data_IF_575053977263
#
_entry.id   IF_575053977263
#
_cell.length_a   1.000
_cell.length_b   1.000
_cell.length_c   1.000
_cell.angle_alpha   90.00
_cell.angle_beta   90.00
_cell.angle_gamma   90.00
#
_symmetry.space_group_name_H-M   'P 1'
#
loop_
_entity.id
_entity.type
_entity.pdbx_description
1 polymer ?
#
# COMPACT_ATOMS: atom_id res chain seq x y z
N UNK A 1 18.18 15.69 -8.70
CA UNK A 1 17.08 16.67 -8.71
C UNK A 1 16.58 17.32 -7.79
N UNK A 2 15.87 17.84 -7.40
CA UNK A 2 15.65 18.95 -6.03
C UNK A 2 14.85 17.87 -5.57
N UNK A 3 15.51 17.66 -4.25
CA UNK A 3 14.56 16.89 -2.77
C UNK A 3 12.96 17.49 -3.30
N UNK A 4 12.05 16.69 -3.13
CA UNK A 4 10.54 17.22 -2.55
C UNK A 4 10.58 17.28 -1.47
N UNK A 5 9.60 18.59 -0.69
CA UNK A 5 9.79 18.69 0.17
C UNK A 5 8.15 18.87 0.80
N UNK A 6 7.74 18.43 1.83
CA UNK A 6 6.54 18.78 2.29
C UNK A 6 6.61 19.37 3.15
N UNK A 7 5.76 21.18 3.18
CA UNK A 7 6.12 22.30 3.84
C UNK A 7 5.01 22.77 4.59
N UNK A 8 3.34 22.32 4.12
CA UNK A 8 2.42 22.70 4.92
C UNK A 8 1.25 21.52 4.84
N UNK A 9 0.64 21.67 5.70
CA UNK A 9 -0.92 20.77 5.74
C UNK A 9 -1.37 20.17 4.53
N UNK A 10 -1.35 21.56 3.42
CA UNK A 10 -2.12 20.98 2.38
C UNK A 10 -0.90 19.98 1.48
N UNK A 11 -0.02 19.86 1.59
CA UNK A 11 1.04 19.40 0.80
C UNK A 11 1.17 17.72 1.11
N UNK A 12 0.61 17.83 2.95
CA UNK A 12 0.60 16.62 3.54
C UNK A 12 -0.90 16.29 2.75
N UNK A 13 -2.31 16.58 2.52
CA UNK A 13 -3.23 16.50 2.26
C UNK A 13 -3.26 15.96 1.00
N UNK A 14 -2.49 16.67 -0.33
CA UNK A 14 -2.25 15.93 -1.65
C UNK A 14 -1.18 14.88 -1.40
N UNK A 15 -0.75 14.76 -0.19
CA UNK A 15 0.29 13.50 -0.55
C UNK A 15 -0.66 12.35 -0.47
N UNK A 16 -1.25 12.11 0.89
CA UNK A 16 -1.86 11.35 1.19
C UNK A 16 -2.72 10.85 0.91
N UNK A 17 -3.32 12.34 -0.40
CA UNK A 17 -4.57 11.81 -1.50
C UNK A 17 -4.19 10.96 -2.40
N UNK A 18 -2.82 11.29 -3.00
CA UNK A 18 -2.26 10.39 -4.15
C UNK A 18 -2.17 9.28 -3.29
N UNK A 19 -1.48 9.10 -2.30
CA UNK A 19 -1.13 7.68 -1.60
C UNK A 19 -2.27 6.82 -1.66
N UNK A 20 -3.25 7.33 -1.37
CA UNK A 20 -5.16 6.69 -1.26
C UNK A 20 -5.48 6.54 -2.89
N UNK A 21 -4.91 7.06 -3.57
CA UNK A 21 -5.79 6.80 -5.20
C UNK A 21 -4.52 6.10 -5.66
N UNK A 22 -2.84 5.84 -5.77
CA UNK A 22 -2.74 4.65 -6.20
C UNK A 22 -1.87 3.44 -5.65
N UNK A 23 -2.66 3.35 -4.14
CA UNK A 23 -2.74 2.30 -3.54
C UNK A 23 -3.88 1.14 -3.65
N UNK A 24 -4.55 1.70 -5.25
CA UNK A 24 -5.83 0.38 -5.75
C UNK A 24 -6.89 0.11 -4.58
N UNK A 25 -6.97 0.56 -3.83
CA UNK A 25 -8.25 0.07 -2.84
C UNK A 25 -7.64 -0.06 -0.99
N UNK A 26 -6.15 -0.62 -1.06
CA UNK A 26 -5.71 -0.90 0.49
C UNK A 26 -5.06 0.24 1.29
N UNK A 27 -3.71 -0.02 1.27
CA UNK A 27 -2.74 0.94 1.94
C UNK A 27 -2.97 1.99 3.26
N UNK A 28 -4.08 1.47 4.13
CA UNK A 28 -4.38 2.05 5.30
C UNK A 28 -4.95 3.34 5.10
N UNK A 29 -5.14 3.66 6.54
CA UNK A 29 -6.24 5.03 6.84
C UNK A 29 -5.43 6.54 6.38
N UNK A 30 -6.08 7.31 5.51
CA UNK A 30 -5.93 8.19 5.59
C UNK A 30 -5.78 9.17 6.75
N UNK A 31 -6.43 9.00 7.46
CA UNK A 31 -6.66 10.19 8.76
C UNK A 31 -5.22 9.51 9.45
N UNK A 32 -4.99 8.43 9.82
CA UNK A 32 -3.48 8.05 10.17
C UNK A 32 -2.27 8.55 9.55
N UNK A 33 -2.24 8.66 8.45
CA UNK A 33 -1.66 8.85 7.33
C UNK A 33 -1.26 10.51 8.03
N UNK A 34 -2.20 11.32 7.71
CA UNK A 34 -2.27 12.56 7.67
C UNK A 34 -1.47 13.04 8.87
N UNK A 35 -2.51 12.65 9.95
CA UNK A 35 -1.88 12.90 11.33
C UNK A 35 -0.21 12.27 11.62
N UNK A 36 0.23 11.39 11.30
CA UNK A 36 1.32 10.96 11.18
C UNK A 36 2.50 12.20 10.81
N UNK A 37 2.24 12.74 9.75
CA UNK A 37 3.22 13.67 8.53
C UNK A 37 2.79 15.24 10.21
N UNK A 38 1.34 15.47 9.76
CA UNK A 38 1.23 17.15 10.53
C UNK A 38 2.25 17.24 12.06
N UNK A 39 1.89 16.00 12.71
CA UNK A 39 2.76 16.22 13.94
C UNK A 39 4.29 16.29 13.58
N UNK A 40 4.95 15.40 12.53
CA UNK A 40 6.32 15.99 12.24
C UNK A 40 6.47 17.13 11.85
N UNK A 41 5.14 17.97 10.83
CA UNK A 41 5.27 19.65 10.77
C UNK A 41 4.83 20.18 12.18
N UNK A 42 4.38 19.70 12.86
CA UNK A 42 4.16 20.40 14.03
C UNK A 42 5.11 20.63 15.39
N UNK A 43 6.42 19.30 14.59
CA UNK A 43 7.58 19.42 15.47
C UNK A 43 8.70 19.90 14.82
N UNK A 44 7.99 20.73 13.62
CA UNK A 44 9.05 21.47 13.09
C UNK A 44 9.83 20.97 11.97
N UNK A 45 9.92 19.60 12.29
CA UNK A 45 10.60 18.42 10.98
C UNK A 45 10.29 19.10 9.65
N UNK A 46 11.14 18.94 9.12
CA UNK A 46 11.39 18.66 7.53
C UNK A 46 10.77 16.80 6.93
N UNK A 47 9.83 16.92 5.68
CA UNK A 47 9.18 15.86 5.14
C UNK A 47 9.32 15.77 4.09
N UNK A 48 10.62 15.09 3.75
CA UNK A 48 11.32 15.28 2.41
C UNK A 48 11.60 13.61 2.21
N UNK A 49 11.86 13.87 0.81
CA UNK A 49 12.37 12.17 0.19
C UNK A 49 13.77 12.50 -1.28
N UNK A 50 14.22 11.31 -1.07
CA UNK A 50 15.55 11.34 -1.68
C UNK A 50 15.47 11.03 -2.87
N UNK A 51 15.97 11.13 -4.22
CA UNK A 51 16.26 9.69 -5.38
C UNK A 51 17.36 8.77 -4.89
N UNK A 52 16.62 7.16 -5.53
CA UNK A 52 17.55 6.09 -4.35
C UNK A 52 19.45 6.82 -5.05
N UNK A 53 19.68 7.50 -6.38
CA UNK A 53 20.64 7.85 -6.53
C UNK A 53 21.48 8.82 -5.88
N UNK A 54 20.89 9.24 -5.14
CA UNK A 54 21.34 10.22 -4.18
C UNK A 54 22.21 9.69 -2.28
N UNK A 55 21.88 8.13 -2.74
CA UNK A 55 22.64 7.38 -1.45
C UNK A 55 23.56 6.76 -2.54
N UNK A 56 24.81 6.61 -1.43
CA UNK A 56 25.77 5.59 -2.06
C UNK A 56 25.16 4.07 -2.23
N UNK A 57 25.82 3.80 -2.58
CA UNK A 57 25.65 2.36 -3.32
C UNK A 57 25.98 1.33 -2.32
N UNK A 58 27.14 1.16 -1.17
CA UNK A 58 26.77 0.41 0.00
C UNK A 58 26.24 0.84 0.94
N UNK A 59 25.34 1.64 0.82
CA UNK A 59 24.17 2.26 2.56
C UNK A 59 23.73 1.22 2.34
N UNK A 60 22.91 0.96 3.26
CA UNK A 60 22.22 -0.41 4.07
C UNK A 60 20.74 0.80 4.36
N UNK A 61 19.72 -0.42 3.26
CA UNK A 61 18.63 0.34 3.47
C UNK A 61 17.45 -0.63 4.60
N UNK A 62 16.53 -0.51 4.66
CA UNK A 62 15.79 -0.60 5.38
C UNK A 62 14.02 -0.71 4.44
N UNK A 63 12.94 -1.78 4.65
CA UNK A 63 11.87 -1.16 4.67
C UNK A 63 11.13 -1.61 6.22
N UNK A 64 10.16 -0.29 6.92
CA UNK A 64 9.87 -0.37 7.54
C UNK A 64 8.83 -0.43 7.89
N UNK A 65 7.32 -1.30 8.32
CA UNK A 65 6.08 -1.36 8.66
C UNK A 65 5.36 -2.11 9.72
N UNK A 66 3.89 -1.47 9.74
CA UNK A 66 3.17 -2.10 10.94
C UNK A 66 3.12 -3.36 10.23
N UNK A 67 3.04 -4.73 11.06
CA UNK A 67 1.92 -5.87 10.52
C UNK A 67 1.11 -6.12 11.28
N UNK A 68 -0.40 -5.76 10.92
CA UNK A 68 -1.98 -6.09 11.74
C UNK A 68 -2.35 -7.34 11.41
N UNK A 69 -3.35 -7.66 11.94
CA UNK A 69 -4.63 -7.84 11.69
C UNK A 69 -5.75 -7.74 12.46
N UNK A 70 -7.01 -8.37 12.11
CA UNK A 70 -8.24 -8.66 12.89
C UNK A 70 -6.82 -8.11 14.51
N UNK A 71 -7.53 -7.66 15.26
CA UNK A 71 -6.83 -7.92 16.99
C UNK A 71 -7.52 -9.57 17.16
N UNK A 72 -6.81 -9.99 17.38
CA UNK A 72 -6.99 -11.49 18.04
C UNK A 72 -8.29 -10.73 19.88
N UNK A 73 -8.88 -11.34 19.38
CA UNK A 73 -9.90 -11.06 20.41
C UNK A 73 -9.55 -10.88 21.99
N UNK A 74 -9.44 -9.66 22.14
CA UNK A 74 -7.72 -9.54 23.33
C UNK A 74 -8.17 -9.75 24.39
N UNK A 75 -7.13 -10.38 24.98
CA UNK A 75 -6.66 -10.57 25.79
C UNK A 75 -7.51 -9.28 27.06
N UNK A 76 -8.50 -10.00 28.44
CA UNK A 76 -8.75 -8.94 29.22
C UNK A 76 -7.96 -8.85 30.07
N UNK A 77 -7.90 -7.39 30.96
CA UNK A 77 -7.14 -6.52 31.59
C UNK A 77 -6.49 -7.57 32.46
N UNK A 78 -6.73 -8.47 33.04
CA UNK A 78 -6.54 -9.66 33.31
C UNK A 78 -5.36 -10.93 33.09
N UNK A 79 -6.03 -11.31 31.92
CA UNK A 79 -4.98 -12.17 30.96
C UNK A 79 -4.10 -11.32 30.91
N UNK A 80 -3.95 -9.76 30.37
CA UNK A 80 -2.85 -9.24 30.17
C UNK A 80 -1.53 -9.29 31.32
N UNK A 81 -2.61 -8.64 32.57
CA UNK A 81 -1.59 -8.90 33.92
C UNK A 81 -0.72 -9.81 33.76
N UNK A 82 -1.31 -11.07 33.75
CA UNK A 82 -0.77 -12.80 34.15
C UNK A 82 0.07 -12.92 33.13
N UNK A 83 0.28 -12.32 32.10
CA UNK A 83 1.53 -12.37 31.24
C UNK A 83 2.69 -11.22 31.44
N UNK A 84 2.37 -10.15 32.16
CA UNK A 84 2.99 -9.42 32.69
C UNK A 84 3.04 -8.00 31.30
N UNK A 85 1.81 -8.01 30.91
CA UNK A 85 1.28 -6.88 29.85
C UNK A 85 0.65 -5.99 30.49
N UNK A 86 1.05 -5.66 31.33
CA UNK A 86 0.26 -3.74 32.42
C UNK A 86 0.40 -2.80 31.88
N UNK A 87 1.48 -2.22 31.33
CA UNK A 87 1.93 -1.14 30.53
C UNK A 87 2.42 -1.31 28.91
N UNK A 88 1.81 -0.38 28.05
CA UNK A 88 2.58 -0.61 26.66
C UNK A 88 3.93 0.20 26.99
N UNK A 89 4.79 -0.48 25.86
CA UNK A 89 6.14 -0.36 26.14
C UNK A 89 6.52 0.74 24.98
N UNK A 90 5.98 1.11 23.89
CA UNK A 90 6.17 1.41 23.07
C UNK A 90 4.50 1.90 22.47
N UNK A 91 4.37 3.16 21.92
CA UNK A 91 3.16 3.21 20.74
C UNK A 91 3.26 2.72 19.61
N UNK A 92 2.99 3.32 18.28
CA UNK A 92 3.13 2.26 17.07
C UNK A 92 3.89 2.77 16.19
N UNK A 93 4.43 4.09 16.43
CA UNK A 93 5.69 4.51 15.87
C UNK A 93 7.02 4.33 16.57
N UNK A 94 7.01 3.66 18.10
CA UNK A 94 7.71 3.36 18.60
C UNK A 94 8.68 1.89 18.49
N UNK A 95 7.22 0.94 18.30
CA UNK A 95 7.32 -0.18 17.78
C UNK A 95 8.27 0.17 16.43
N UNK A 96 7.97 0.58 15.89
CA UNK A 96 8.85 0.74 14.03
C UNK A 96 10.36 1.37 14.13
N UNK A 97 10.45 2.16 14.99
CA UNK A 97 11.73 2.32 15.52
C UNK A 97 12.28 1.64 15.82
N UNK A 98 12.15 1.04 16.86
CA UNK A 98 12.40 -0.32 17.71
C UNK A 98 13.15 -1.43 16.58
N UNK A 99 12.12 -1.73 15.53
CA UNK A 99 12.24 -2.55 14.51
C UNK A 99 13.59 -2.42 13.89
N UNK A 100 13.64 -1.19 13.37
CA UNK A 100 14.86 -0.63 12.72
C UNK A 100 16.12 -1.16 13.67
N UNK A 101 16.01 -0.37 14.80
CA UNK A 101 17.27 -0.46 15.78
C UNK A 101 17.26 -1.65 15.64
N UNK A 102 16.54 -2.82 16.30
CA UNK A 102 16.64 -4.56 16.51
C UNK A 102 17.33 -5.06 15.62
N UNK A 103 17.13 -4.67 14.13
CA UNK A 103 17.48 -5.41 12.69
C UNK A 103 19.26 -4.99 12.56
N UNK A 104 19.03 -3.64 12.87
CA UNK A 104 20.27 -3.23 12.46
C UNK A 104 21.91 -3.66 13.23
N UNK A 105 21.11 -4.00 14.16
CA UNK A 105 21.89 -4.52 15.72
C UNK A 105 22.02 -5.93 15.41
N UNK A 106 20.97 -6.77 15.52
CA UNK A 106 21.05 -8.02 14.67
C UNK A 106 22.05 -8.49 13.70
N UNK A 107 21.67 -7.84 12.78
CA UNK A 107 22.84 -7.74 11.53
C UNK A 107 24.40 -6.95 11.35
N UNK A 108 24.64 -6.07 12.55
CA UNK A 108 25.74 -5.58 12.75
C UNK A 108 26.16 -4.56 11.92
N UNK A 109 24.70 -4.09 11.07
CA UNK A 109 24.90 -3.09 10.01
C UNK A 109 24.52 -1.35 10.37
N UNK A 110 24.58 -0.11 9.49
CA UNK A 110 24.17 1.07 9.86
C UNK A 110 22.93 1.19 8.86
N UNK A 111 22.10 1.00 8.98
CA UNK A 111 20.93 1.61 7.98
C UNK A 111 21.41 3.20 7.99
N UNK A 112 20.73 3.44 6.28
CA UNK A 112 20.98 4.67 6.21
C UNK A 112 19.83 5.40 5.76
N UNK A 113 19.05 4.63 5.30
CA UNK A 113 17.75 4.85 4.27
C UNK A 113 16.64 4.48 4.78
N UNK A 114 15.33 4.50 4.43
CA UNK A 114 14.16 3.62 4.38
C UNK A 114 13.73 3.25 3.04
N UNK A 115 13.07 2.54 2.92
CA UNK A 115 12.46 2.32 1.81
C UNK A 115 10.82 2.13 2.01
N UNK A 116 9.86 2.44 1.32
CA UNK A 116 8.34 1.90 1.64
C UNK A 116 8.36 0.82 0.89
N UNK A 117 7.64 -0.41 1.86
CA UNK A 117 7.28 -1.59 1.35
C UNK A 117 6.46 -1.68 -0.18
N UNK A 118 5.82 -0.85 0.10
CA UNK A 118 4.41 -0.21 -1.42
C UNK A 118 3.96 0.97 -0.69
N UNK A 119 2.88 1.56 -1.86
CA UNK A 119 2.05 2.74 -1.81
C UNK A 119 0.92 2.55 -0.86
N UNK A 120 0.65 3.55 -0.17
CA UNK A 120 -0.32 3.27 0.76
C UNK A 120 -0.70 4.99 1.73
N UNK A 121 -1.88 5.32 2.15
CA UNK A 121 -2.11 6.65 3.23
C UNK A 121 -1.73 6.64 4.26
N UNK A 122 -1.47 5.59 5.29
CA UNK A 122 -0.62 5.07 6.26
C UNK A 122 0.77 3.98 5.99
N UNK A 123 0.91 3.15 5.20
CA UNK A 123 1.59 2.35 4.88
C UNK A 123 3.26 3.19 4.44
N UNK A 124 2.83 4.83 4.08
CA UNK A 124 4.08 5.62 3.93
C UNK A 124 4.62 6.45 4.49
N UNK A 125 3.12 7.15 5.12
CA UNK A 125 3.20 8.32 6.36
C UNK A 125 3.91 7.80 7.41
N UNK A 126 3.80 6.43 8.21
CA UNK A 126 4.19 5.93 9.42
C UNK A 126 5.33 5.84 9.84
N UNK A 127 5.86 5.06 8.19
CA UNK A 127 7.34 4.68 8.34
C UNK A 127 8.28 6.41 8.09
N UNK A 128 7.35 7.15 7.25
CA UNK A 128 8.02 8.45 6.58
C UNK A 128 8.55 8.88 8.59
N UNK A 129 7.61 8.80 9.37
CA UNK A 129 7.67 9.60 10.88
C UNK A 129 8.51 8.65 11.38
N UNK A 130 8.26 7.43 11.00
CA UNK A 130 10.09 6.62 11.89
C UNK A 130 11.50 7.09 11.45
N UNK A 131 11.35 7.15 9.96
CA UNK A 131 12.47 7.67 9.21
C UNK A 131 13.08 8.90 10.19
N UNK A 132 11.62 9.92 10.03
CA UNK A 132 12.53 11.10 10.93
C UNK A 132 12.43 11.39 12.56
N UNK A 133 12.15 10.21 13.23
CA UNK A 133 12.56 9.82 14.22
C UNK A 133 14.28 9.52 14.53
N UNK A 134 14.50 8.53 13.62
CA UNK A 134 15.87 8.72 13.70
C UNK A 134 17.01 9.12 12.65
N UNK A 135 16.18 10.42 12.05
CA UNK A 135 16.97 11.36 11.55
C UNK A 135 17.52 10.88 10.27
N UNK A 136 17.22 9.55 9.32
CA UNK A 136 16.96 9.17 8.16
C UNK A 136 16.68 9.42 7.16
N UNK A 137 17.12 8.97 5.87
CA UNK A 137 16.43 9.84 4.37
C UNK A 137 15.44 8.53 4.50
N UNK A 138 14.39 9.08 3.33
CA UNK A 138 13.25 8.00 2.91
C UNK A 138 13.63 8.13 1.17
N UNK A 139 13.54 7.08 0.75
CA UNK A 139 13.66 6.47 -0.69
C UNK A 139 12.59 7.21 -1.51
N UNK A 140 12.43 8.09 -2.73
CA UNK A 140 11.11 8.11 -3.31
C UNK A 140 11.13 6.71 -4.29
N UNK A 141 10.35 5.97 -3.61
CA UNK A 141 10.36 4.44 -4.53
C UNK A 141 9.28 3.47 -3.29
N UNK A 142 8.97 2.44 -3.91
CA UNK A 142 8.56 1.00 -3.37
C UNK A 142 8.90 -0.05 -3.91
N UNK A 143 8.48 -0.98 -3.26
CA UNK A 143 8.76 -2.62 -3.50
C UNK A 143 7.60 -3.63 -3.78
N UNK A 144 6.39 -2.55 -3.96
CA UNK A 144 5.02 -2.93 -4.86
C UNK A 144 4.30 -2.77 -5.90
N UNK A 145 5.63 -1.63 -6.84
CA UNK A 145 4.67 -1.38 -8.26
C UNK A 145 4.04 0.31 -8.30
N UNK A 146 4.11 1.20 -7.02
CA UNK A 146 3.94 2.09 -6.77
C UNK A 146 2.26 1.67 -6.79
N UNK A 147 2.04 0.83 -5.96
CA UNK A 147 0.77 0.82 -5.78
C UNK A 147 0.19 -0.06 -4.05
N UNK A 148 -0.79 -1.04 -3.45
CA UNK A 148 -0.61 -1.60 -2.34
C UNK A 148 -0.54 -3.39 -2.88
N UNK A 149 -0.39 -4.26 -1.98
CA UNK A 149 -0.31 -5.48 -2.13
C UNK A 149 -0.96 -6.02 -0.90
N UNK A 150 -1.51 -6.77 -1.06
CA UNK A 150 -2.53 -7.89 -0.03
C UNK A 150 -0.74 -9.07 0.55
N UNK A 151 0.08 -9.68 -0.52
CA UNK A 151 0.62 -9.95 0.12
C UNK A 151 2.14 -9.97 0.59
N UNK A 152 3.22 -10.15 1.08
CA UNK A 152 4.54 -9.67 1.15
C UNK A 152 4.88 -10.67 -0.22
N UNK A 153 4.40 -12.08 -0.59
CA UNK A 153 5.44 -12.77 -2.07
C UNK A 153 5.31 -11.90 -3.21
N UNK A 154 4.52 -11.08 -3.50
CA UNK A 154 4.35 -9.95 -3.90
C UNK A 154 5.26 -8.83 -4.29
N UNK A 155 6.22 -8.70 -3.27
CA UNK A 155 6.74 -6.87 -3.62
C UNK A 155 7.88 -7.66 -4.71
N UNK A 156 8.02 -6.56 -5.84
CA UNK A 156 9.33 -6.43 -6.46
C UNK A 156 10.57 -7.47 -6.20
N UNK A 157 11.06 -6.98 -4.84
CA UNK A 157 12.14 -7.83 -4.47
C UNK A 157 12.08 -9.71 -4.16
N UNK A 158 11.12 -9.89 -4.00
CA UNK A 158 10.51 -11.36 -3.62
C UNK A 158 10.53 -12.10 -5.11
N UNK A 159 9.96 -11.54 -5.86
CA UNK A 159 9.88 -11.37 -8.01
C UNK A 159 11.09 -11.99 -8.10
N UNK A 160 12.16 -10.97 -7.84
CA UNK A 160 13.73 -10.93 -8.42
C UNK A 160 14.56 -11.93 -7.23
N UNK A 161 13.84 -12.52 -6.24
CA UNK A 161 14.54 -13.72 -5.64
C UNK A 161 15.68 -12.66 -4.74
N UNK A 162 15.03 -11.58 -4.24
CA UNK A 162 15.80 -10.90 -2.78
C UNK A 162 14.85 -11.13 -1.54
N UNK A 163 15.19 -12.39 -0.71
CA UNK A 163 14.53 -12.50 0.26
C UNK A 163 14.27 -11.40 1.23
N UNK A 164 13.29 -11.45 2.52
CA UNK A 164 12.29 -10.69 2.92
C UNK A 164 13.18 -10.86 4.47
N UNK A 165 14.53 -11.58 4.51
CA UNK A 165 15.47 -12.54 5.85
C UNK A 165 16.44 -11.47 5.64
N UNK A 166 17.30 -11.26 6.78
CA UNK A 166 16.49 -11.31 8.33
C UNK A 166 15.37 -10.37 8.75
N UNK A 167 14.34 -10.74 9.34
CA UNK A 167 13.28 -10.01 9.92
C UNK A 167 13.51 -9.05 11.11
N UNK A 168 12.86 -8.20 11.61
CA UNK A 168 12.97 -8.04 13.18
C UNK A 168 11.97 -7.77 13.42
N UNK A 169 10.74 -7.96 14.82
CA UNK A 169 9.24 -8.38 15.15
C UNK A 169 9.78 -7.46 16.80
N UNK A 170 8.65 -6.43 16.54
CA UNK A 170 8.39 -5.02 18.16
C UNK A 170 7.31 -5.32 18.41
N UNK A 171 6.85 -5.79 19.96
CA UNK A 171 5.20 -5.74 20.06
C UNK A 171 5.51 -4.09 21.04
N UNK A 172 3.90 -4.06 20.85
CA UNK A 172 3.91 -3.03 21.76
C UNK A 172 4.56 -3.01 23.45
N UNK A 173 4.48 -4.35 23.76
CA UNK A 173 5.15 -4.61 25.47
C UNK A 173 6.52 -4.50 25.30
N UNK A 174 7.05 -4.41 24.24
CA UNK A 174 8.95 -4.50 23.95
C UNK A 174 9.55 -6.11 23.99
N UNK A 175 8.69 -7.06 23.24
CA UNK A 175 8.89 -8.00 22.92
C UNK A 175 9.90 -7.49 21.93
N UNK A 176 11.31 -8.24 21.59
CA UNK A 176 11.93 -8.36 20.43
C UNK A 176 12.06 -9.71 19.29
N UNK A 177 11.94 -9.97 18.51
CA UNK A 177 11.87 -11.19 17.99
C UNK A 177 13.03 -11.15 16.64
N UNK A 178 14.30 -11.54 16.44
CA UNK A 178 14.39 -11.71 15.03
C UNK A 178 13.99 -13.11 14.28
N UNK A 179 13.59 -12.79 13.45
CA UNK A 179 13.74 -13.96 12.02
C UNK A 179 15.15 -14.23 11.34
N UNK A 180 15.84 -14.93 11.61
CA UNK A 180 17.17 -14.93 10.24
C UNK A 180 17.04 -15.22 9.58
N UNK A 181 16.09 -16.75 9.10
CA UNK A 181 16.22 -17.20 7.94
C UNK A 181 14.46 -17.70 7.86
N UNK A 182 13.71 -18.04 6.66
CA UNK A 182 12.76 -18.60 6.39
C UNK A 182 12.32 -19.70 5.75
N UNK A 183 12.28 -20.51 5.39
CA UNK A 183 11.62 -21.60 4.42
C UNK A 183 11.13 -20.66 3.02
N UNK A 184 10.35 -19.79 3.25
CA UNK A 184 10.00 -18.91 2.43
C UNK A 184 9.10 -17.51 2.14
N UNK A 185 8.88 -16.59 1.81
CA UNK A 185 8.75 -15.33 2.45
C UNK A 185 7.00 -15.31 2.79
N UNK A 186 6.36 -16.50 2.24
CA UNK A 186 5.11 -16.75 2.88
C UNK A 186 4.87 -17.20 4.39
N UNK A 187 6.13 -17.65 4.92
CA UNK A 187 6.20 -18.71 5.75
C UNK A 187 6.60 -17.43 7.01
N UNK A 188 7.50 -16.96 6.32
CA UNK A 188 7.96 -15.44 7.11
C UNK A 188 6.93 -14.21 7.61
N UNK A 189 6.03 -13.88 6.65
CA UNK A 189 4.54 -13.56 6.67
C UNK A 189 4.00 -14.02 7.52
N UNK A 190 3.55 -15.34 7.48
CA UNK A 190 2.56 -16.24 8.70
C UNK A 190 3.36 -16.17 9.35
N UNK A 191 4.32 -16.29 10.23
CA UNK A 191 5.23 -15.96 11.22
C UNK A 191 4.72 -14.46 12.05
N UNK A 192 4.99 -13.52 11.05
CA UNK A 192 4.78 -12.39 11.81
C UNK A 192 3.38 -12.53 12.03
N UNK A 193 2.40 -12.52 11.59
CA UNK A 193 0.83 -12.58 12.08
C UNK A 193 0.41 -13.09 12.93
N UNK A 194 1.09 -14.27 13.44
CA UNK A 194 1.28 -15.36 14.51
C UNK A 194 1.83 -14.32 15.66
N UNK A 195 2.69 -13.92 15.43
CA UNK A 195 3.29 -12.35 16.80
C UNK A 195 1.97 -11.51 17.13
N UNK A 196 1.59 -10.88 15.73
CA UNK A 196 0.63 -9.87 16.01
C UNK A 196 -0.38 -10.59 16.98
N UNK A 197 -1.33 -11.96 16.69
CA UNK A 197 -2.00 -12.27 17.28
C UNK A 197 -1.55 -12.47 18.99
N UNK A 198 -0.51 -12.96 18.81
CA UNK A 198 -0.01 -13.90 20.27
C UNK A 198 0.22 -12.30 20.89
N UNK A 199 0.64 -11.67 20.74
CA UNK A 199 0.97 -9.87 21.37
C UNK A 199 -0.35 -9.19 21.51
N UNK A 200 -1.76 -9.84 21.06
CA UNK A 200 -3.23 -9.39 20.91
C UNK A 200 -3.06 -7.95 20.71
N UNK A 201 -2.55 -7.53 18.98
CA UNK A 201 -2.81 -6.38 18.31
C UNK A 201 -1.33 -6.25 17.48
N UNK A 202 -1.15 -5.04 16.87
CA UNK A 202 -0.38 -4.72 15.95
C UNK A 202 0.97 -5.00 15.96
N UNK A 203 1.80 -5.25 15.54
CA UNK A 203 3.43 -5.28 15.53
C UNK A 203 4.31 -4.22 14.94
N UNK A 204 5.70 -3.59 14.86
CA UNK A 204 6.41 -3.14 14.08
C UNK A 204 7.44 -3.83 14.11
N UNK A 205 7.31 -4.29 12.15
CA UNK A 205 7.96 -5.06 11.48
C UNK A 205 9.31 -4.28 10.55
N UNK A 206 10.64 -4.96 10.78
CA UNK A 206 11.81 -4.11 9.56
C UNK A 206 12.23 -5.82 8.53
N UNK A 207 12.53 -5.24 7.52
CA UNK A 207 12.58 -6.78 6.61
C UNK A 207 13.68 -5.75 5.31
N UNK A 208 14.03 -6.34 4.42
CA UNK A 208 13.93 -6.36 2.94
C UNK A 208 15.89 -5.11 3.96
N UNK A 209 16.89 -5.70 4.19
CA UNK A 209 18.05 -5.05 4.60
C UNK A 209 18.38 -5.10 3.42
N UNK A 210 18.93 -4.27 2.39
CA UNK A 210 19.32 -4.64 1.19
C UNK A 210 20.76 -3.11 1.34
N UNK A 211 21.53 -3.30 0.67
CA UNK A 211 22.21 -2.13 0.19
C UNK A 211 21.73 -1.71 -0.84
N UNK A 212 22.33 0.16 -1.48
CA UNK A 212 21.13 0.81 -2.72
C UNK A 212 21.71 0.18 -3.99
N UNK A 213 23.06 -0.22 -4.02
CA UNK A 213 22.72 -1.31 -5.12
C UNK A 213 22.23 -2.16 -5.84
N UNK A 214 21.85 -2.90 -4.67
CA UNK A 214 20.96 -3.95 -4.85
C UNK A 214 19.15 -3.57 -4.70
N UNK A 215 18.88 -2.22 -3.50
CA UNK A 215 17.61 -1.93 -3.94
C UNK A 215 17.56 -1.27 -5.28
N UNK A 216 18.36 -0.91 -5.95
CA UNK A 216 17.79 -0.15 -7.40
C UNK A 216 17.50 -1.25 -8.26
N UNK A 217 17.45 -2.76 -8.17
CA UNK A 217 17.50 -3.23 -9.31
C UNK A 217 15.86 -3.64 -9.21
N UNK A 218 15.57 -3.46 -7.89
CA UNK A 218 14.07 -4.02 -7.39
C UNK A 218 12.86 -2.85 -6.94
N UNK A 219 13.77 -1.71 -7.25
CA UNK A 219 13.04 -0.57 -6.51
C UNK A 219 11.73 0.06 -7.84
N UNK A 220 10.74 -0.07 -7.62
CA UNK A 220 10.23 1.11 -8.28
C UNK A 220 10.71 2.60 -7.43
N UNK A 221 11.08 3.04 -8.65
CA UNK A 221 11.47 4.65 -8.49
C UNK A 221 10.62 5.58 -8.32
N UNK A 222 10.34 7.04 -7.73
CA UNK A 222 9.59 8.06 -8.50
C UNK A 222 8.23 7.78 -7.77
N UNK A 223 7.83 6.60 -6.88
CA UNK A 223 6.63 6.75 -6.63
C UNK A 223 5.83 7.56 -5.37
N UNK A 224 6.74 7.81 -4.59
CA UNK A 224 6.25 8.95 -3.72
C UNK A 224 6.03 10.38 -4.12
N UNK A 225 6.67 10.80 -5.42
CA UNK A 225 6.90 11.86 -5.98
C UNK A 225 5.69 11.71 -7.35
N UNK A 226 5.16 10.69 -7.74
CA UNK A 226 3.73 10.32 -8.58
C UNK A 226 2.51 10.49 -7.81
N UNK A 227 2.57 10.17 -6.70
CA UNK A 227 1.74 10.31 -5.16
C UNK A 227 1.36 11.39 -5.21
N UNK A 228 2.26 12.61 -4.96
CA UNK A 228 2.31 13.98 -4.73
C UNK A 228 1.59 14.32 -5.39
N UNK A 229 1.68 13.99 -6.95
CA UNK A 229 1.56 14.98 -8.40
C UNK A 229 0.36 14.38 -8.39
N UNK A 230 -0.32 13.58 -7.95
CA UNK A 230 -1.71 12.73 -8.50
C UNK A 230 -2.76 13.70 -7.57
N UNK A 231 -2.49 13.81 -5.90
CA UNK A 231 -2.95 13.97 -5.09
C UNK A 231 -3.21 15.56 -5.30
N UNK A 232 -2.57 16.30 -5.82
CA UNK A 232 -2.33 17.97 -6.13
C UNK A 232 -3.71 18.07 -7.56
N UNK A 233 -3.25 17.06 -8.34
CA UNK A 233 -3.59 17.07 -9.57
C UNK A 233 -5.67 17.17 -9.38
N UNK A 234 -6.20 16.16 -8.13
CA UNK A 234 -7.20 15.91 -7.62
C UNK A 234 -7.55 17.18 -7.62
N UNK A 235 -7.00 17.84 -6.53
CA UNK A 235 -7.98 19.07 -5.75
C UNK A 235 -8.01 19.80 -6.91
N UNK A 236 -6.34 20.41 -7.30
CA UNK A 236 -6.51 21.34 -8.48
C UNK A 236 -7.45 21.80 -9.92
N UNK A 237 -8.27 20.28 -9.81
CA UNK A 237 -9.34 19.89 -10.66
C UNK A 237 -10.71 20.63 -10.16
N UNK A 238 -10.36 20.34 -9.22
CA UNK A 238 -11.69 20.51 -8.02
C UNK A 238 -12.00 22.08 -7.98
N UNK A 239 -10.86 22.73 -7.55
CA UNK A 239 -10.57 24.16 -7.59
C UNK A 239 -11.23 24.84 -8.26
N UNK A 240 -10.89 24.26 -9.91
CA UNK A 240 -11.09 24.51 -10.64
C UNK A 240 -12.11 24.78 -11.76
N UNK A 241 -13.14 23.93 -10.87
CA UNK A 241 -14.58 23.05 -11.75
C UNK A 241 -13.78 22.37 -12.97
N UNK A 242 -12.55 21.67 -13.22
CA UNK A 242 -12.32 20.49 -13.94
C UNK A 242 -13.26 19.26 -13.43
N UNK A 243 -13.03 18.28 -14.14
CA UNK A 243 -13.15 17.04 -14.22
C UNK A 243 -12.01 16.27 -13.14
N UNK A 244 -12.32 16.40 -12.28
CA UNK A 244 -11.29 15.24 -11.50
C UNK A 244 -10.96 13.97 -11.81
N UNK A 245 -12.19 13.15 -12.16
CA UNK A 245 -12.16 11.99 -12.53
C UNK A 245 -10.72 11.90 -13.93
N UNK A 246 -11.70 12.73 -14.93
CA UNK A 246 -10.29 12.49 -16.26
C UNK A 246 -9.06 13.29 -16.12
N UNK A 247 -8.84 14.18 -15.48
CA UNK A 247 -7.66 14.61 -15.11
C UNK A 247 -6.89 13.52 -14.26
N UNK A 248 -7.39 12.98 -12.86
CA UNK A 248 -6.61 12.06 -12.53
C UNK A 248 -5.98 10.62 -13.32
N UNK A 249 -7.12 10.61 -13.96
CA UNK A 249 -6.83 9.33 -15.17
C UNK A 249 -5.82 9.51 -15.81
N UNK A 250 -5.77 11.01 -16.55
CA UNK A 250 -4.84 11.31 -17.54
C UNK A 250 -3.29 11.64 -16.42
N UNK A 251 -3.41 12.15 -14.99
CA UNK A 251 -2.23 12.23 -14.72
C UNK A 251 -1.31 10.83 -14.29
N UNK A 252 -2.04 9.99 -14.32
CA UNK A 252 -1.57 8.07 -13.75
C UNK A 252 -1.09 7.80 -15.66
N UNK A 253 -1.64 8.74 -16.82
CA UNK A 253 -1.62 7.85 -18.24
C UNK A 253 -2.52 6.31 -18.17
N UNK A 254 -3.50 6.66 -17.66
CA UNK A 254 -4.83 5.74 -17.43
C UNK A 254 -5.98 5.94 -18.47
N UNK A 255 -6.64 4.94 -18.21
CA UNK A 255 -7.75 4.83 -18.77
C UNK A 255 -9.46 5.00 -17.80
N UNK A 256 -10.50 5.98 -18.09
CA UNK A 256 -11.36 6.02 -17.30
C UNK A 256 -12.06 4.83 -18.26
N UNK A 257 -12.01 3.47 -16.93
CA UNK A 257 -12.93 2.23 -17.70
C UNK A 257 -14.28 2.01 -17.15
N UNK A 258 -15.10 2.75 -16.70
CA UNK A 258 -16.37 2.62 -16.15
C UNK A 258 -16.72 3.87 -15.28
N UNK A 259 -17.85 4.23 -15.30
CA UNK A 259 -18.85 5.27 -14.45
C UNK A 259 -19.87 4.44 -14.00
N UNK A 260 -20.46 4.46 -13.04
CA UNK A 260 -21.60 3.91 -12.23
C UNK A 260 -22.09 3.89 -11.53
N UNK A 261 -22.93 3.61 -10.82
CA UNK A 261 -23.97 3.36 -8.79
C UNK A 261 -23.32 2.05 -8.48
N UNK A 262 -22.80 2.27 -7.33
CA UNK A 262 -22.90 0.76 -6.52
C UNK A 262 -24.06 0.12 -6.24
N UNK A 263 -24.65 -1.11 -6.34
CA UNK A 263 -25.91 -1.07 -6.65
C UNK A 263 -26.10 -2.64 -5.68
N UNK A 264 -24.90 -3.20 -5.84
CA UNK A 264 -24.68 -4.39 -4.55
C UNK A 264 -23.29 -4.51 -3.96
N UNK A 265 -23.08 -4.83 -2.99
CA UNK A 265 -21.74 -5.16 -1.87
C UNK A 265 -21.92 -6.74 -1.80
N UNK A 266 -20.86 -7.42 -2.02
CA UNK A 266 -20.85 -9.04 -1.28
C UNK A 266 -19.82 -8.90 -0.87
N UNK A 267 -19.25 -9.08 1.37
CA UNK A 267 -18.66 -9.72 1.96
C UNK A 267 -18.35 -10.42 2.04
N UNK A 268 -17.22 -10.89 1.71
CA UNK A 268 -16.84 -12.35 2.16
C UNK A 268 -16.28 -12.48 4.09
N UNK A 269 -16.30 -13.21 4.63
CA UNK A 269 -15.97 -13.12 6.10
C UNK A 269 -14.94 -14.54 5.76
N UNK A 270 -13.94 -13.88 5.49
CA UNK A 270 -12.23 -14.50 5.65
C UNK A 270 -11.23 -14.67 6.88
N UNK A 271 -12.21 -15.24 7.86
CA UNK A 271 -11.51 -15.27 9.40
C UNK A 271 -10.28 -15.14 9.70
N UNK A 272 -9.76 -15.24 8.26
CA UNK A 272 -7.53 -15.24 8.05
C UNK A 272 -7.32 -13.86 7.80
N UNK A 273 -7.92 -12.68 7.21
CA UNK A 273 -7.68 -11.72 6.83
C UNK A 273 -8.10 -10.69 6.99
N UNK A 274 -7.30 -9.87 7.78
CA UNK A 274 -7.54 -8.28 8.56
C UNK A 274 -8.54 -7.45 7.79
N UNK A 275 -8.28 -7.54 6.18
CA UNK A 275 -8.32 -6.37 5.27
C UNK A 275 -9.79 -6.61 4.63
N UNK A 276 -10.41 -7.70 4.78
CA UNK A 276 -11.84 -7.73 4.34
C UNK A 276 -11.26 -8.19 2.54
N UNK A 277 -12.39 -9.13 2.19
CA UNK A 277 -12.35 -9.77 0.79
C UNK A 277 -14.00 -9.54 0.52
N UNK A 278 -14.44 -9.15 -0.81
CA UNK A 278 -15.63 -8.74 -1.53
C UNK A 278 -15.38 -8.23 -2.58
N UNK A 279 -17.13 -7.92 -3.18
CA UNK A 279 -16.99 -7.51 -4.30
C UNK A 279 -17.67 -6.38 -4.43
N UNK A 280 -17.81 -5.32 -5.39
CA UNK A 280 -19.07 -4.40 -5.74
C UNK A 280 -19.97 -5.12 -7.40
N UNK A 281 -20.92 -4.98 -7.07
CA UNK A 281 -21.57 -4.37 -8.49
C UNK A 281 -22.09 -3.44 -8.37
N UNK A 282 -21.81 -2.13 -9.94
CA UNK A 282 -22.15 -1.61 -10.44
C UNK A 282 -23.35 -1.35 -11.61
N UNK A 283 -24.32 -0.73 -11.69
CA UNK A 283 -24.98 -0.23 -13.08
C UNK A 283 -24.60 1.21 -13.52
N UNK A 284 -24.16 1.27 -14.60
CA UNK A 284 -23.44 2.08 -15.22
C UNK A 284 -24.17 3.51 -15.22
N UNK A 285 -23.55 4.70 -15.59
CA UNK A 285 -24.16 5.75 -15.77
C UNK A 285 -23.35 6.30 -16.74
N UNK A 286 -24.01 7.85 -16.83
CA UNK A 286 -23.40 8.39 -18.22
C UNK A 286 -22.54 7.85 -19.75
N UNK A 287 -21.68 7.61 -20.10
CA UNK A 287 -21.06 6.80 -20.75
C UNK A 287 -21.07 5.43 -20.70
N UNK A 288 -21.36 4.93 -19.41
CA UNK A 288 -21.40 3.42 -19.06
C UNK A 288 -22.77 3.25 -19.08
N UNK A 289 -23.93 4.06 -19.54
CA UNK A 289 -25.08 3.80 -19.55
C UNK A 289 -25.57 2.30 -20.26
N UNK A 290 -26.50 1.54 -19.83
CA UNK A 290 -26.63 -0.07 -19.94
C UNK A 290 -26.06 -1.23 -19.95
N UNK A 291 -24.66 -1.11 -18.99
CA UNK A 291 -23.31 -1.77 -19.07
C UNK A 291 -24.13 -1.94 -17.52
N UNK A 292 -23.58 -2.98 -16.79
CA UNK A 292 -22.67 -3.47 -15.62
C UNK A 292 -21.57 -3.47 -15.43
N UNK A 293 -20.60 -3.57 -14.23
CA UNK A 293 -19.59 -4.01 -14.16
C UNK A 293 -19.71 -4.54 -12.38
N UNK A 294 -18.60 -5.52 -12.71
CA UNK A 294 -18.33 -6.10 -11.07
C UNK A 294 -16.69 -6.14 -10.97
N UNK A 295 -16.41 -5.75 -9.49
CA UNK A 295 -15.02 -5.38 -9.46
C UNK A 295 -14.99 -6.28 -7.92
N UNK A 296 -14.02 -7.53 -7.95
CA UNK A 296 -13.54 -7.95 -6.80
C UNK A 296 -11.98 -7.94 -6.05
N UNK A 297 -12.23 -7.54 -5.03
CA UNK A 297 -11.04 -7.06 -3.89
C UNK A 297 -10.53 -8.03 -3.16
N UNK A 298 -9.23 -8.05 -2.66
CA UNK A 298 -8.90 -8.51 -1.11
C UNK A 298 -7.90 -7.61 -0.63
N UNK A 299 -8.43 -6.35 0.26
CA UNK A 299 -8.22 -5.42 0.16
C UNK A 299 -7.63 -4.50 -1.00
N UNK A 300 -7.04 -4.88 -2.43
CA UNK A 300 -6.93 -3.84 -2.71
C UNK A 300 -7.87 -4.77 -4.51
N UNK A 301 -8.02 -3.71 -5.56
CA UNK A 301 -8.71 -4.35 -6.42
C UNK A 301 -8.52 -5.19 -7.39
N UNK A 302 -8.50 -6.51 -7.70
CA UNK A 302 -7.65 -7.68 -8.40
C UNK A 302 -8.10 -8.32 -9.61
N UNK A 303 -9.44 -8.27 -9.52
CA UNK A 303 -10.39 -8.55 -11.13
C UNK A 303 -11.36 -8.14 -11.31
N UNK A 304 -11.88 -7.75 -12.33
CA UNK A 304 -13.18 -7.16 -12.89
C UNK A 304 -13.69 -7.83 -13.85
N UNK A 305 -15.23 -7.51 -14.13
CA UNK A 305 -15.88 -8.49 -15.08
C UNK A 305 -16.67 -6.61 -15.85
N UNK A 306 -17.22 -6.74 -17.10
CA UNK A 306 -17.87 -5.88 -17.90
C UNK A 306 -18.88 -6.67 -18.43
N UNK A 307 -20.47 -6.46 -18.04
CA UNK A 307 -21.54 -7.35 -18.37
C UNK A 307 -21.30 -8.88 -18.27
N UNK A 308 -20.48 -9.53 -16.77
CA UNK A 308 -20.34 -10.57 -16.81
C UNK A 308 -19.02 -11.17 -17.30
N UNK A 309 -18.29 -10.20 -18.64
CA UNK A 309 -17.16 -10.66 -19.29
C UNK A 309 -15.91 -10.50 -18.17
N UNK A 310 -14.81 -11.22 -18.50
CA UNK A 310 -13.62 -10.53 -17.96
C UNK A 310 -12.92 -9.07 -17.99
N UNK A 311 -12.52 -8.69 -17.21
CA UNK A 311 -12.03 -7.14 -18.05
C UNK A 311 -10.52 -6.83 -17.28
N UNK A 312 -10.40 -5.81 -16.51
CA UNK A 312 -9.28 -5.56 -16.32
C UNK A 312 -8.83 -6.44 -15.12
N UNK A 313 -8.10 -7.04 -15.02
CA UNK A 313 -7.38 -7.77 -13.75
C UNK A 313 -5.85 -7.13 -13.19
N UNK A 314 -5.65 -7.26 -12.09
CA UNK A 314 -4.46 -7.34 -11.63
C UNK A 314 -3.78 -7.88 -12.48
N UNK A 315 -2.01 -7.75 -12.45
CA UNK A 315 -1.27 -6.93 -11.92
C UNK A 315 -1.73 -5.51 -12.71
N UNK A 316 -2.08 -5.10 -13.50
CA UNK A 316 -2.79 -3.69 -13.69
C UNK A 316 -3.63 -3.47 -12.65
N UNK A 317 -3.75 -1.91 -12.34
CA UNK A 317 -4.29 -1.33 -11.32
C UNK A 317 -5.64 -0.72 -11.55
N UNK A 318 -6.61 -1.15 -10.45
CA UNK A 318 -8.29 -0.27 -11.16
C UNK A 318 -7.93 0.28 -9.14
N UNK A 319 -8.57 1.69 -9.95
CA UNK A 319 -8.64 2.56 -9.04
C UNK A 319 -10.23 2.91 -9.11
N UNK A 320 -10.85 3.09 -7.51
CA UNK A 320 -12.63 3.35 -7.36
C UNK A 320 -12.15 4.93 -7.27
N UNK A 321 -12.94 5.73 -7.92
CA UNK A 321 -13.23 7.05 -6.86
C UNK A 321 -14.24 7.84 -6.90
N UNK A 322 -14.74 8.51 -6.05
CA UNK A 322 -16.27 9.65 -5.87
C UNK A 322 -16.08 9.50 -7.76
N UNK A 323 -17.64 9.60 -7.83
CA UNK A 323 -17.57 10.23 -9.74
C UNK A 323 -17.69 12.26 -9.34
N UNK A 324 -17.83 12.38 -8.47
CA UNK A 324 -18.20 14.23 -8.67
C UNK A 324 -16.78 14.59 -8.29
N UNK A 325 -16.21 13.77 -7.02
CA UNK A 325 -14.86 14.56 -6.26
C UNK A 325 -13.46 14.47 -6.95
N UNK A 326 -13.58 12.82 -7.80
CA UNK A 326 -12.64 12.10 -7.77
C UNK A 326 -11.74 11.76 -6.59
N UNK A 327 -12.03 11.75 -5.50
CA UNK A 327 -11.83 11.44 -4.10
C UNK A 327 -11.71 10.00 -4.24
N UNK A 328 -10.26 9.30 -3.99
CA UNK A 328 -10.21 7.89 -3.54
C UNK A 328 -10.68 7.60 -2.25
N UNK A 329 -10.95 6.32 -1.87
CA UNK A 329 -11.28 5.48 -0.74
C UNK A 329 -10.74 4.27 -0.33
N UNK A 330 -10.94 4.24 0.45
CA UNK A 330 -10.32 2.45 0.70
C UNK A 330 -11.30 1.43 0.63
N UNK A 331 -11.13 0.01 -0.02
CA UNK A 331 -11.96 -1.15 -0.62
C UNK A 331 -13.07 -1.15 -0.28
N UNK A 332 -12.96 -0.70 1.04
CA UNK A 332 -14.61 -0.75 2.02
C UNK A 332 -14.98 0.01 2.32
N UNK A 333 -14.63 1.47 2.42
CA UNK A 333 -15.18 2.83 2.21
C UNK A 333 -16.65 3.06 1.61
N UNK A 334 -16.59 2.65 0.04
CA UNK A 334 -17.60 2.38 -0.46
C UNK A 334 -19.26 2.15 -0.31
N UNK A 335 -19.96 2.12 -0.37
CA UNK A 335 -21.43 1.67 -0.01
C UNK A 335 -22.81 1.55 -1.22
N UNK A 336 -23.82 0.60 -0.81
CA UNK A 336 -24.80 0.86 -2.34
C UNK A 336 -24.93 2.01 -1.78
N UNK A 337 -25.58 2.47 -3.21
CA UNK A 337 -25.81 4.53 -3.70
C UNK A 337 -24.56 5.27 -3.78
N UNK A 338 -23.57 4.79 -3.23
CA UNK A 338 -22.53 5.75 -4.12
C UNK A 338 -22.10 5.65 -5.38
N UNK A 339 -21.86 6.78 -5.77
CA UNK A 339 -21.57 7.35 -7.68
C UNK A 339 -19.84 7.03 -7.50
N UNK A 340 -19.58 6.19 -8.26
CA UNK A 340 -18.13 6.18 -8.65
C UNK A 340 -17.65 6.10 -9.76
N UNK A 341 -16.49 6.23 -10.61
CA UNK A 341 -15.47 6.08 -11.50
C UNK A 341 -14.30 5.13 -11.21
N UNK A 342 -14.11 4.27 -12.01
CA UNK A 342 -13.16 2.79 -12.23
C UNK A 342 -12.25 3.61 -13.04
N UNK A 343 -11.06 3.62 -12.58
CA UNK A 343 -9.75 4.06 -13.39
C UNK A 343 -8.98 3.12 -13.62
N UNK A 344 -8.02 2.76 -14.87
CA UNK A 344 -7.31 1.71 -14.75
C UNK A 344 -5.75 2.39 -15.07
N UNK A 345 -4.88 1.80 -14.86
CA UNK A 345 -3.25 2.12 -15.43
C UNK A 345 -2.90 0.66 -15.15
N UNK A 346 -1.42 1.18 -16.00
CA UNK A 346 -0.47 -0.37 -16.14
C UNK A 346 0.30 -0.38 -14.73
N UNK A 347 0.00 -1.89 -14.49
CA UNK A 347 0.88 -2.45 -13.31
C UNK A 347 2.64 -2.35 -13.88
N UNK A 348 2.89 -2.12 -12.57
CA UNK A 348 4.63 -1.94 -13.07
C UNK A 348 5.28 -3.94 -13.88
N UNK A 349 6.16 -3.46 -14.78
CA UNK A 349 6.94 -3.93 -15.52
C UNK A 349 7.03 -5.32 -15.31
N UNK A 350 7.59 -5.45 -14.22
CA UNK A 350 8.20 -6.44 -13.54
C UNK A 350 7.04 -7.33 -13.22
N UNK A 351 6.04 -6.69 -12.04
CA UNK A 351 4.74 -7.39 -12.35
C UNK A 351 3.84 -7.83 -13.70
N UNK A 352 4.04 -7.76 -14.50
CA UNK A 352 3.97 -8.27 -15.61
C UNK A 352 4.63 -8.81 -16.51
N UNK A 353 5.88 -9.84 -15.64
CA UNK A 353 6.40 -10.68 -16.28
C UNK A 353 5.09 -12.01 -15.79
N UNK A 354 5.84 -13.20 -16.53
CA UNK A 354 5.65 -14.80 -16.31
C UNK A 354 5.45 -14.72 -14.97
N UNK A 355 6.45 -14.70 -13.74
CA UNK A 355 6.78 -14.54 -12.54
C UNK A 355 5.84 -13.64 -11.80
N UNK A 356 5.74 -12.24 -12.50
CA UNK A 356 4.74 -11.67 -11.24
C UNK A 356 3.64 -11.85 -11.68
N UNK A 357 2.95 -11.92 -12.76
CA UNK A 357 1.59 -12.55 -12.74
C UNK A 357 1.21 -13.66 -12.08
N UNK A 358 2.12 -15.25 -12.02
CA UNK A 358 2.14 -16.00 -11.23
C UNK A 358 1.80 -15.97 -9.92
N UNK A 359 1.95 -14.40 -9.00
CA UNK A 359 1.92 -14.23 -7.59
C UNK A 359 0.76 -13.32 -7.63
N UNK A 360 0.52 -12.19 -8.57
CA UNK A 360 -0.51 -11.44 -8.45
C UNK A 360 -1.15 -10.68 -9.55
N UNK A 361 -1.36 -12.34 -10.14
CA UNK A 361 -2.73 -12.10 -11.30
C UNK A 361 -3.59 -12.68 -10.85
N UNK A 362 -5.06 -12.68 -11.97
CA UNK A 362 -5.97 -13.41 -11.53
C UNK A 362 -5.99 -14.89 -10.68
N UNK A 363 -5.41 -15.80 -11.27
CA UNK A 363 -5.10 -16.47 -10.96
C UNK A 363 -5.02 -17.63 -9.52
N UNK A 364 -4.00 -16.53 -9.28
CA UNK A 364 -3.33 -16.59 -7.77
C UNK A 364 -4.44 -16.48 -6.81
N UNK A 365 -5.55 -15.45 -7.15
CA UNK A 365 -6.78 -15.00 -6.57
C UNK A 365 -8.36 -16.22 -6.62
N UNK A 366 -7.47 -17.11 -7.64
CA UNK A 366 -8.75 -17.92 -7.67
C UNK A 366 -9.40 -18.24 -8.84
N UNK A 367 -9.16 -17.58 -9.82
CA UNK A 367 -10.14 -16.88 -10.64
C UNK A 367 -9.19 -18.19 -12.26
N UNK A 368 -10.46 -18.72 -12.80
CA UNK A 368 -9.64 -19.20 -13.53
C UNK A 368 -9.97 -18.33 -14.89
N UNK A 369 -9.40 -17.03 -15.20
CA UNK A 369 -8.90 -15.67 -15.84
C UNK A 369 -7.45 -16.02 -16.38
N UNK A 370 -7.44 -15.72 -17.46
CA UNK A 370 -5.92 -15.08 -18.13
C UNK A 370 -5.42 -13.98 -17.68
N UNK A 371 -4.58 -13.52 -17.53
CA UNK A 371 -4.30 -11.77 -17.42
C UNK A 371 -3.60 -11.90 -19.05
N UNK A 372 -4.26 -10.89 -19.38
CA UNK A 372 -4.58 -9.62 -20.78
C UNK A 372 -3.94 -8.58 -20.41
N UNK A 373 -3.56 -7.70 -20.70
CA UNK A 373 -2.91 -6.18 -20.41
C UNK A 373 -3.83 -5.37 -20.90
N UNK A 374 -3.84 -4.12 -19.91
CA UNK A 374 -4.95 -3.33 -19.70
C UNK A 374 -5.26 -2.50 -21.12
N UNK A 375 -4.08 -2.33 -22.13
CA UNK A 375 -4.26 -1.91 -23.02
C UNK A 375 -4.62 -2.68 -24.24
N UNK A 376 -5.08 -3.37 -23.73
CA UNK A 376 -5.82 -4.95 -25.10
C UNK A 376 -6.78 -4.62 -24.61
N UNK A 377 -7.41 -4.98 -23.27
CA UNK A 377 -8.45 -4.95 -22.93
C UNK A 377 -9.51 -4.07 -23.67
N UNK A 378 -8.69 -2.45 -22.94
CA UNK A 378 -9.48 -1.40 -23.39
C UNK A 378 -9.94 -0.90 -24.78
N UNK A 379 -8.97 -1.41 -25.69
CA UNK A 379 -9.21 -1.65 -27.22
C UNK A 379 -10.45 -2.54 -27.75
N UNK A 380 -10.75 -3.60 -26.69
CA UNK A 380 -12.15 -4.88 -27.41
C UNK A 380 -13.07 -4.29 -26.92
N UNK A 381 -13.21 -3.54 -25.81
CA UNK A 381 -14.19 -2.91 -24.98
C UNK A 381 -14.56 -1.55 -25.39
N UNK A 382 -14.73 -1.20 -26.56
CA UNK A 382 -15.14 0.25 -26.74
C UNK A 382 -16.75 0.65 -26.26
N UNK A 383 -16.78 1.25 -24.63
CA UNK A 383 -18.08 1.91 -24.40
C UNK A 383 -18.31 3.16 -25.25
#
# INVERSE_FOLDING_TARGET
MSNVVLSTRQDCEDFVRGLCFMATGGGGSREVGLSALVEQLDAGRTIEWLDVDDLADDAWTVVVAGMGGRPAEGGTDEDLAKLGCSEERYDYLGMLVAAIQALQDSAGVSVRGIVPVEIGADNVPVPMAAAMELGLPVVDGDYAGGRAIPEVPQTIPEIRGAGVCPMSYVTRWGDVLILEDSVSTAMADRIGRMINVASFGEIGCACYLLQIRDAKEVLAAGTLTESLRVGRVIREAQERALDPVAEAAKAVDGWLLFEGEIVEEEIADEQSYAFGVGSYRLRGLRGSDGHTFKIWYKNEYHVSWIDDQPFVTSPDSMILVDLETGEPALSFDFSVGDQVAVIGRRGHHIHRTVEGVEVLGPRHFGFDVDYVPIEDRVKEFVI
#
